data_IF_638882479539
#
_entry.id   IF_638882479539
#
_cell.length_a   1.000
_cell.length_b   1.000
_cell.length_c   1.000
_cell.angle_alpha   90.00
_cell.angle_beta   90.00
_cell.angle_gamma   90.00
#
_symmetry.space_group_name_H-M   'P 1'
#
loop_
_entity.id
_entity.type
_entity.pdbx_description
1 polymer ?
#
# COMPACT_ATOMS: atom_id res chain seq x y z
N UNK A 1 16.08 -4.96 1.77
CA UNK A 1 16.04 -4.83 0.31
C UNK A 1 15.02 -3.77 -0.07
N UNK A 2 15.46 -2.65 -0.68
CA UNK A 2 14.60 -1.56 -1.11
C UNK A 2 13.83 -1.98 -2.36
N UNK A 3 12.77 -2.77 -2.15
CA UNK A 3 11.86 -3.33 -3.14
C UNK A 3 11.33 -2.24 -4.07
N UNK A 4 11.04 -2.62 -5.31
CA UNK A 4 10.52 -1.68 -6.31
C UNK A 4 9.07 -1.35 -5.97
N UNK A 5 8.53 -0.27 -6.53
CA UNK A 5 7.15 0.14 -6.28
C UNK A 5 6.19 -1.00 -6.69
N UNK A 6 6.54 -1.74 -7.74
CA UNK A 6 5.78 -2.86 -8.24
C UNK A 6 5.63 -3.94 -7.16
N UNK A 7 6.66 -4.19 -6.35
CA UNK A 7 6.62 -5.20 -5.29
C UNK A 7 5.67 -4.75 -4.19
N UNK A 8 5.68 -3.46 -3.83
CA UNK A 8 4.83 -2.89 -2.78
C UNK A 8 3.37 -3.19 -3.14
N UNK A 9 2.92 -2.72 -4.31
CA UNK A 9 1.52 -2.98 -4.69
C UNK A 9 1.23 -4.49 -4.82
N UNK A 10 2.23 -5.28 -5.26
CA UNK A 10 2.06 -6.72 -5.41
C UNK A 10 1.78 -7.42 -4.09
N UNK A 11 2.17 -6.84 -2.95
CA UNK A 11 1.94 -7.42 -1.64
C UNK A 11 0.57 -7.03 -1.11
N UNK A 12 0.19 -5.75 -1.24
CA UNK A 12 -1.09 -5.26 -0.76
C UNK A 12 -2.27 -6.02 -1.37
N UNK A 13 -2.20 -6.37 -2.65
CA UNK A 13 -3.26 -7.11 -3.32
C UNK A 13 -3.47 -8.46 -2.62
N UNK A 14 -2.41 -9.17 -2.27
CA UNK A 14 -2.46 -10.48 -1.62
C UNK A 14 -3.21 -10.40 -0.29
N UNK A 15 -2.93 -9.36 0.49
CA UNK A 15 -3.55 -9.17 1.78
C UNK A 15 -5.05 -8.93 1.64
N UNK A 16 -5.48 -7.99 0.79
CA UNK A 16 -6.91 -7.74 0.65
C UNK A 16 -7.64 -8.93 -0.01
N UNK A 17 -6.98 -9.65 -0.92
CA UNK A 17 -7.51 -10.81 -1.63
C UNK A 17 -7.93 -11.90 -0.64
N UNK A 18 -7.20 -12.04 0.47
CA UNK A 18 -7.45 -13.06 1.49
C UNK A 18 -8.01 -12.47 2.79
N UNK A 19 -8.56 -11.26 2.72
CA UNK A 19 -9.19 -10.55 3.84
C UNK A 19 -8.26 -10.27 5.05
N UNK A 20 -6.94 -10.35 4.84
CA UNK A 20 -5.90 -10.11 5.85
C UNK A 20 -5.86 -8.64 6.27
N UNK A 21 -6.41 -7.77 5.43
CA UNK A 21 -6.48 -6.34 5.65
C UNK A 21 -7.61 -5.78 4.77
N UNK A 22 -7.87 -4.49 4.92
CA UNK A 22 -8.87 -3.75 4.17
C UNK A 22 -8.28 -2.42 3.75
N UNK A 23 -8.90 -1.78 2.76
CA UNK A 23 -8.49 -0.48 2.26
C UNK A 23 -8.57 0.53 3.40
N UNK A 24 -9.63 0.46 4.20
CA UNK A 24 -9.86 1.34 5.35
C UNK A 24 -8.78 1.19 6.41
N UNK A 25 -8.46 -0.05 6.78
CA UNK A 25 -7.44 -0.31 7.78
C UNK A 25 -6.07 0.14 7.27
N UNK A 26 -5.72 -0.16 6.01
CA UNK A 26 -4.42 0.27 5.46
C UNK A 26 -4.38 1.79 5.53
N UNK A 27 -5.45 2.47 5.10
CA UNK A 27 -5.53 3.92 5.12
C UNK A 27 -5.35 4.47 6.53
N UNK A 28 -5.99 3.86 7.52
CA UNK A 28 -5.90 4.30 8.90
C UNK A 28 -4.48 4.10 9.43
N UNK A 29 -3.89 2.92 9.25
CA UNK A 29 -2.54 2.63 9.74
C UNK A 29 -1.45 3.43 9.01
N UNK A 30 -1.66 3.72 7.73
CA UNK A 30 -0.70 4.47 6.93
C UNK A 30 -0.91 5.98 7.05
N UNK A 31 -2.09 6.39 7.50
CA UNK A 31 -2.47 7.79 7.65
C UNK A 31 -2.78 8.41 6.27
N UNK A 32 -2.92 7.59 5.22
CA UNK A 32 -3.24 8.01 3.85
C UNK A 32 -4.76 7.89 3.67
N UNK A 33 -5.27 8.27 2.50
CA UNK A 33 -6.68 8.17 2.20
C UNK A 33 -6.95 6.83 1.50
N UNK A 34 -8.15 6.27 1.67
CA UNK A 34 -8.55 5.00 1.08
C UNK A 34 -8.39 5.03 -0.45
N UNK A 35 -8.87 6.10 -1.09
CA UNK A 35 -8.81 6.26 -2.54
C UNK A 35 -7.38 6.20 -3.08
N UNK A 36 -6.41 6.73 -2.34
CA UNK A 36 -5.01 6.75 -2.70
C UNK A 36 -4.48 5.34 -2.86
N UNK A 37 -4.69 4.47 -1.86
CA UNK A 37 -4.20 3.10 -1.84
C UNK A 37 -4.69 2.38 -3.10
N UNK A 38 -5.99 2.44 -3.38
CA UNK A 38 -6.53 1.79 -4.56
C UNK A 38 -5.90 2.34 -5.83
N UNK A 39 -5.77 3.67 -5.96
CA UNK A 39 -5.19 4.26 -7.16
C UNK A 39 -3.71 3.93 -7.32
N UNK A 40 -2.96 3.85 -6.21
CA UNK A 40 -1.55 3.53 -6.18
C UNK A 40 -1.40 2.09 -6.69
N UNK A 41 -2.19 1.16 -6.16
CA UNK A 41 -2.18 -0.24 -6.56
C UNK A 41 -2.55 -0.32 -8.04
N UNK A 42 -3.61 0.40 -8.46
CA UNK A 42 -4.09 0.44 -9.83
C UNK A 42 -3.07 1.10 -10.77
N UNK A 43 -1.96 1.66 -10.25
CA UNK A 43 -0.92 2.33 -11.04
C UNK A 43 -1.60 3.43 -11.88
N UNK A 44 -2.52 4.16 -11.24
CA UNK A 44 -3.34 5.24 -11.80
C UNK A 44 -3.32 6.51 -10.94
N UNK A 45 -2.70 6.45 -9.76
CA UNK A 45 -2.62 7.60 -8.89
C UNK A 45 -1.74 8.64 -9.57
N UNK A 46 -2.17 9.89 -9.57
CA UNK A 46 -1.44 10.99 -10.17
C UNK A 46 -1.04 11.91 -9.02
N UNK A 47 0.27 12.01 -8.78
CA UNK A 47 0.87 12.80 -7.73
C UNK A 47 2.23 12.20 -7.39
N UNK A 48 2.74 12.45 -6.18
CA UNK A 48 4.04 11.91 -5.77
C UNK A 48 3.83 10.45 -5.35
N UNK A 49 3.84 9.52 -6.32
CA UNK A 49 3.66 8.09 -6.03
C UNK A 49 4.78 7.59 -5.13
N UNK A 50 5.98 8.18 -5.24
CA UNK A 50 7.11 7.80 -4.41
C UNK A 50 6.83 8.12 -2.93
N UNK A 51 6.10 9.21 -2.65
CA UNK A 51 5.76 9.58 -1.28
C UNK A 51 4.92 8.45 -0.70
N UNK A 52 3.91 8.04 -1.46
CA UNK A 52 2.98 7.00 -1.12
C UNK A 52 3.71 5.66 -0.95
N UNK A 53 4.61 5.28 -1.87
CA UNK A 53 5.33 4.03 -1.80
C UNK A 53 6.08 3.94 -0.47
N UNK A 54 6.85 4.96 -0.12
CA UNK A 54 7.61 4.99 1.11
C UNK A 54 6.74 4.83 2.36
N UNK A 55 5.55 5.40 2.36
CA UNK A 55 4.66 5.27 3.51
C UNK A 55 4.19 3.80 3.56
N UNK A 56 3.78 3.23 2.43
CA UNK A 56 3.27 1.86 2.35
C UNK A 56 4.31 0.84 2.73
N UNK A 57 5.59 1.10 2.49
CA UNK A 57 6.68 0.18 2.86
C UNK A 57 6.68 -0.05 4.36
N UNK A 58 6.62 1.03 5.13
CA UNK A 58 6.64 0.96 6.59
C UNK A 58 5.45 0.15 7.09
N UNK A 59 4.30 0.32 6.45
CA UNK A 59 3.10 -0.42 6.81
C UNK A 59 3.33 -1.91 6.52
N UNK A 60 3.81 -2.28 5.33
CA UNK A 60 4.06 -3.68 4.96
C UNK A 60 5.11 -4.31 5.88
N UNK A 61 6.11 -3.55 6.30
CA UNK A 61 7.17 -4.01 7.19
C UNK A 61 6.56 -4.48 8.51
N UNK A 62 5.70 -3.66 9.15
CA UNK A 62 5.09 -4.04 10.42
C UNK A 62 4.09 -5.18 10.25
N UNK A 63 3.43 -5.25 9.09
CA UNK A 63 2.46 -6.28 8.80
C UNK A 63 3.17 -7.62 8.72
N UNK A 64 4.08 -7.77 7.76
CA UNK A 64 4.83 -9.01 7.57
C UNK A 64 5.75 -9.41 8.75
N UNK A 65 6.07 -8.48 9.66
CA UNK A 65 6.92 -8.79 10.81
C UNK A 65 6.03 -9.48 11.82
#
# INVERSE_FOLDING_TARGET
>A
GPMNISDIRAGLRTLVENEETTFKQIALESGLSTGTISSFINDKYNGDNERVSQTLQRWLEKYHA
#
